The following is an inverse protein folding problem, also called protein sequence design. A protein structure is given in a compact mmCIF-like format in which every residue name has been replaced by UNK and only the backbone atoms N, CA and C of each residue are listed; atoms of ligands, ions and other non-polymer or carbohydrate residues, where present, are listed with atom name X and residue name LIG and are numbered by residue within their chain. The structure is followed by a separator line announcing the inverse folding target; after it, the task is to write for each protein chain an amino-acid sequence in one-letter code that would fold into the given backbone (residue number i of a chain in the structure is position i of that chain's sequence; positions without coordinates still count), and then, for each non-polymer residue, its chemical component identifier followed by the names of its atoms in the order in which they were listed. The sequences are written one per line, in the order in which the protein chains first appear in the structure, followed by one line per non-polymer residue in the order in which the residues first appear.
data_IF_641290291738
#
_entry.id   IF_641290291738
#
_cell.length_a   1.000
_cell.length_b   1.000
_cell.length_c   1.000
_cell.angle_alpha   90.00
_cell.angle_beta   90.00
_cell.angle_gamma   90.00
#
_symmetry.space_group_name_H-M   'P 1'
#
loop_
_entity.id
_entity.type
_entity.pdbx_description
1 polymer ?
#
# COMPACT_ATOMS: atom_id res chain seq x y z
N UNK A 1 3.13 -0.58 19.53
CA UNK A 1 4.23 0.42 19.25
C UNK A 1 3.05 1.81 19.16
N UNK A 2 3.55 2.92 19.45
CA UNK A 2 3.23 4.28 19.46
C UNK A 2 3.87 4.56 18.20
N UNK A 3 3.40 6.07 17.81
CA UNK A 3 4.45 7.00 16.82
C UNK A 3 5.32 7.68 17.84
N UNK A 4 6.94 7.62 17.11
CA UNK A 4 7.92 8.43 17.44
C UNK A 4 8.03 9.61 16.39
N UNK A 5 8.30 10.45 16.92
CA UNK A 5 7.96 11.92 16.50
C UNK A 5 9.88 12.86 16.48
N UNK A 6 9.46 12.81 15.48
CA UNK A 6 11.10 13.69 14.83
C UNK A 6 10.72 15.18 14.30
N UNK A 7 12.73 16.05 14.20
CA UNK A 7 12.27 16.65 13.46
C UNK A 7 12.94 16.39 11.98
N UNK A 8 12.51 16.89 10.66
CA UNK A 8 12.25 15.54 9.81
C UNK A 8 14.09 16.85 9.66
N UNK A 9 14.74 16.24 8.32
CA UNK A 9 16.04 16.73 7.88
C UNK A 9 16.17 16.69 6.27
N UNK A 10 15.26 16.00 6.05
CA UNK A 10 15.08 15.59 4.68
C UNK A 10 14.09 16.63 4.03
N UNK A 11 14.67 17.38 2.74
CA UNK A 11 13.17 18.03 2.45
C UNK A 11 13.63 17.48 0.44
N UNK A 12 12.41 17.81 -0.02
CA UNK A 12 12.26 17.76 -1.66
C UNK A 12 12.80 19.21 -2.26
N UNK A 13 13.43 19.52 -3.38
CA UNK A 13 13.44 20.65 -4.30
C UNK A 13 12.34 21.48 -3.73
N UNK A 14 10.87 21.34 -3.33
CA UNK A 14 10.24 22.41 -3.04
C UNK A 14 10.27 22.69 -1.66
N UNK A 15 10.38 21.77 -0.72
CA UNK A 15 10.50 22.35 0.39
C UNK A 15 9.84 21.16 1.13
N UNK A 16 9.28 20.49 0.91
CA UNK A 16 8.00 19.36 1.28
C UNK A 16 9.07 18.06 2.01
N UNK A 17 8.77 17.62 2.95
CA UNK A 17 9.54 16.64 3.77
C UNK A 17 9.19 15.46 2.64
N UNK A 18 10.85 15.02 2.65
CA UNK A 18 10.95 13.80 1.65
C UNK A 18 10.92 12.89 2.62
N UNK A 19 9.82 12.05 2.82
CA UNK A 19 9.33 11.47 3.31
C UNK A 19 9.96 9.93 3.05
N UNK A 20 10.45 9.64 2.28
CA UNK A 20 11.66 8.29 1.48
C UNK A 20 12.55 8.65 2.01
N UNK A 21 13.26 9.96 1.68
CA UNK A 21 14.74 9.66 2.62
C UNK A 21 14.76 9.54 3.69
N UNK A 22 14.09 10.47 4.57
CA UNK A 22 14.04 10.51 6.14
C UNK A 22 13.74 8.79 6.43
N UNK A 23 12.95 7.87 5.88
CA UNK A 23 12.94 6.65 6.23
C UNK A 23 14.06 5.71 5.78
N UNK A 24 14.46 6.29 4.81
CA UNK A 24 15.57 5.12 3.89
C UNK A 24 17.22 5.11 4.84
N UNK A 25 17.25 6.48 5.68
CA UNK A 25 17.83 6.64 6.68
C UNK A 25 18.12 6.32 8.02
N UNK A 26 16.84 6.25 8.37
CA UNK A 26 16.36 4.96 9.66
C UNK A 26 16.80 3.45 9.65
N UNK A 27 16.88 3.54 8.55
CA UNK A 27 17.15 1.77 7.70
C UNK A 27 18.43 1.42 7.15
N UNK A 28 19.71 2.53 7.09
CA UNK A 28 20.76 2.42 6.72
C UNK A 28 21.00 2.71 8.22
N UNK A 29 22.17 1.82 8.55
CA UNK A 29 23.48 1.78 10.13
C UNK A 29 24.12 1.00 9.82
N UNK A 30 25.03 0.68 10.30
CA UNK A 30 26.42 -0.24 10.82
C UNK A 30 26.50 -0.03 12.27
N UNK A 31 27.34 -0.91 12.98
CA UNK A 31 28.05 -0.90 13.87
C UNK A 31 29.18 -2.35 13.85
N UNK A 32 29.14 -2.59 15.15
CA UNK A 32 30.30 -3.83 15.37
C UNK A 32 30.40 -4.92 14.42
N UNK A 33 28.66 -5.07 14.96
CA UNK A 33 28.82 -6.62 14.34
C UNK A 33 27.80 -6.34 12.98
N UNK A 34 27.03 -5.40 13.10
CA UNK A 34 26.15 -5.63 11.63
C UNK A 34 25.77 -4.63 10.84
N UNK A 35 25.46 -4.78 9.42
CA UNK A 35 25.19 -3.67 8.76
C UNK A 35 23.74 -3.81 8.45
N UNK A 36 23.12 -2.84 8.04
CA UNK A 36 21.52 -2.59 7.46
C UNK A 36 21.82 -1.47 6.21
N UNK A 37 21.06 -2.02 5.46
CA UNK A 37 20.49 -1.58 4.19
C UNK A 37 19.68 -1.12 3.54
N UNK A 38 18.84 -0.44 2.89
CA UNK A 38 17.97 0.01 2.35
C UNK A 38 18.29 -1.03 0.85
N UNK A 39 17.70 -1.89 0.44
CA UNK A 39 18.05 -2.28 -0.90
C UNK A 39 17.32 -1.97 -2.50
N UNK A 40 16.03 -1.60 -2.05
CA UNK A 40 14.64 -0.89 -2.14
C UNK A 40 13.47 -0.69 -1.64
N UNK A 41 13.23 0.78 -1.89
CA UNK A 41 11.59 1.41 -1.16
C UNK A 41 10.95 2.16 -2.08
N UNK A 42 10.09 2.10 -1.67
CA UNK A 42 8.77 2.74 -2.38
C UNK A 42 7.65 3.30 -1.16
N UNK A 43 7.12 4.96 -1.64
CA UNK A 43 5.57 5.06 -0.51
C UNK A 43 4.41 5.01 -2.31
N UNK A 44 3.41 4.13 -0.74
CA UNK A 44 2.70 3.81 -1.45
C UNK A 44 1.34 4.50 -0.84
N UNK A 45 0.34 4.91 -1.14
CA UNK A 45 -0.76 5.44 -0.56
C UNK A 45 -0.19 6.32 0.69
N UNK A 46 0.29 6.67 0.98
CA UNK A 46 1.45 7.57 2.63
C UNK A 46 2.14 6.74 2.84
N UNK A 47 1.54 5.29 3.07
CA UNK A 47 3.08 4.41 3.57
C UNK A 47 4.02 3.70 2.74
N UNK A 48 5.53 3.65 3.62
CA UNK A 48 6.76 3.36 3.28
C UNK A 48 6.49 1.95 3.40
N UNK A 49 7.29 1.57 1.92
CA UNK A 49 7.78 0.13 2.13
C UNK A 49 9.00 -0.11 2.13
N UNK A 50 10.32 -0.83 2.25
CA UNK A 50 11.32 -1.29 2.06
C UNK A 50 11.62 -3.23 2.01
N UNK A 51 12.69 -3.56 0.92
CA UNK A 51 13.74 -4.17 1.31
C UNK A 51 14.83 -3.68 1.95
N UNK A 52 14.75 -4.21 3.38
CA UNK A 52 16.23 -4.13 4.29
C UNK A 52 17.19 -5.35 4.59
N UNK A 53 17.78 -5.28 3.88
CA UNK A 53 19.08 -6.14 4.11
C UNK A 53 20.09 -5.63 5.43
N UNK A 54 19.88 -6.79 6.48
CA UNK A 54 21.05 -7.21 7.22
C UNK A 54 21.86 -8.17 6.89
N UNK A 55 23.33 -7.62 7.32
CA UNK A 55 24.22 -8.29 6.84
C UNK A 55 25.42 -8.84 8.39
N UNK A 56 25.33 -9.56 9.16
CA UNK A 56 26.39 -10.23 10.05
C UNK A 56 27.71 -10.32 9.40
N UNK A 57 28.42 -8.80 10.07
CA UNK A 57 29.86 -8.66 9.58
C UNK A 57 30.78 -9.63 9.96
N UNK A 58 30.91 -10.49 10.69
CA UNK A 58 32.17 -11.73 10.75
C UNK A 58 31.59 -12.45 10.01
N UNK A 59 29.83 -13.37 9.52
CA UNK A 59 29.84 -14.22 8.55
C UNK A 59 29.67 -13.71 7.37
N UNK A 60 29.69 -12.40 6.90
CA UNK A 60 29.17 -12.10 5.71
C UNK A 60 28.05 -12.70 5.96
N UNK A 61 26.84 -13.84 6.07
CA UNK A 61 25.45 -13.58 5.76
C UNK A 61 24.73 -12.97 6.20
N UNK A 62 23.58 -12.60 5.44
CA UNK A 62 22.62 -11.59 5.09
C UNK A 62 21.09 -12.50 4.92
N UNK A 63 20.03 -11.01 5.79
CA UNK A 63 19.04 -11.70 5.40
C UNK A 63 18.18 -10.39 4.76
N UNK A 64 17.01 -11.02 4.62
CA UNK A 64 16.13 -9.10 3.73
C UNK A 64 14.81 -9.69 4.00
N UNK A 65 14.43 -8.36 5.30
CA UNK A 65 13.26 -8.23 5.56
C UNK A 65 12.14 -7.00 4.49
N UNK A 66 11.00 -7.15 5.20
CA UNK A 66 10.41 -6.21 4.87
C UNK A 66 9.74 -4.94 5.84
N UNK A 67 10.29 -3.81 5.85
CA UNK A 67 10.06 -3.00 6.77
C UNK A 67 8.57 -1.73 5.83
N UNK A 68 7.68 -1.79 6.62
CA UNK A 68 6.34 -0.91 6.79
C UNK A 68 6.75 -0.38 7.47
N UNK A 69 6.26 0.87 7.29
CA UNK A 69 6.30 2.32 8.05
C UNK A 69 5.02 3.12 7.50
N UNK A 70 4.34 3.93 8.52
CA UNK A 70 3.28 4.71 8.44
C UNK A 70 3.83 6.01 9.03
N UNK A 71 3.40 7.29 7.92
CA UNK A 71 3.92 8.14 7.84
C UNK A 71 3.02 9.18 8.36
N UNK A 72 3.39 10.22 9.04
CA UNK A 72 2.47 11.36 9.31
C UNK A 72 3.81 12.92 9.24
N UNK A 73 3.42 13.77 9.02
CA UNK A 73 3.68 15.06 8.89
C UNK A 73 2.84 16.32 9.09
N UNK A 74 3.28 16.86 10.25
CA UNK A 74 2.70 17.90 10.72
C UNK A 74 3.30 19.64 10.74
N UNK A 75 2.90 20.16 9.96
CA UNK A 75 3.27 21.71 9.63
C UNK A 75 3.53 22.82 11.02
N UNK A 76 3.17 21.89 11.84
CA UNK A 76 2.48 23.29 12.81
C UNK A 76 3.90 22.66 14.44
N UNK A 77 4.55 22.08 13.95
CA UNK A 77 4.89 21.48 15.42
C UNK A 77 6.78 21.54 15.17
N UNK A 78 7.68 21.56 16.18
CA UNK A 78 9.00 21.21 16.19
C UNK A 78 8.75 20.14 15.78
N UNK A 79 8.76 18.71 15.89
CA UNK A 79 8.50 17.59 15.92
C UNK A 79 7.90 17.95 14.76
N UNK A 80 8.23 17.95 13.42
CA UNK A 80 7.37 17.81 12.12
C UNK A 80 7.36 16.94 11.25
N UNK A 81 7.55 15.66 11.56
CA UNK A 81 7.71 14.02 11.04
C UNK A 81 7.55 12.80 12.21
N UNK A 82 6.58 12.40 11.51
CA UNK A 82 5.63 11.30 12.72
C UNK A 82 6.48 10.04 11.42
N UNK A 83 6.71 8.92 12.58
CA UNK A 83 6.74 7.13 12.09
C UNK A 83 6.10 6.50 13.05
N UNK A 84 5.20 5.59 12.26
CA UNK A 84 5.34 4.48 12.87
C UNK A 84 5.74 3.29 12.39
N UNK A 85 6.42 2.60 12.76
CA UNK A 85 7.28 1.52 11.76
C UNK A 85 6.84 0.15 12.55
N UNK A 86 6.59 -0.97 11.52
CA UNK A 86 6.00 -1.91 11.76
C UNK A 86 7.00 -3.03 10.51
N UNK A 87 7.46 -4.29 11.37
CA UNK A 87 8.12 -5.00 10.65
C UNK A 87 7.33 -6.19 9.74
N UNK A 88 7.54 -6.69 9.09
CA UNK A 88 6.62 -7.65 8.61
C UNK A 88 6.06 -9.14 9.47
N UNK A 89 7.04 -9.19 10.23
CA UNK A 89 6.95 -10.23 11.11
C UNK A 89 5.67 -9.97 12.54
N UNK A 90 5.72 -8.68 12.57
CA UNK A 90 3.83 -8.32 13.36
C UNK A 90 2.85 -8.13 13.01
N UNK A 91 2.85 -8.31 11.25
CA UNK A 91 1.83 -8.97 10.33
C UNK A 91 1.29 -7.34 10.32
N UNK A 92 1.33 -6.25 9.61
CA UNK A 92 1.19 -4.74 9.19
C UNK A 92 -0.31 -5.39 8.58
N UNK A 93 -1.21 -4.23 9.19
CA UNK A 93 -2.40 -4.40 7.71
C UNK A 93 -2.42 -3.91 6.26
N UNK A 94 -1.37 -2.88 6.54
CA UNK A 94 -0.98 -2.38 5.24
C UNK A 94 -0.16 -3.46 4.07
N UNK A 95 -1.01 -3.85 3.27
CA UNK A 95 -0.79 -5.21 2.20
C UNK A 95 -0.21 -4.46 0.98
N UNK A 96 0.02 -3.34 0.66
CA UNK A 96 -0.03 -2.71 -0.76
C UNK A 96 1.58 -2.90 -1.07
N UNK A 97 2.57 -3.84 -0.57
CA UNK A 97 3.86 -3.74 -0.85
C UNK A 97 3.69 -4.04 -2.24
N UNK A 98 4.92 -3.46 -3.21
CA UNK A 98 5.37 -3.52 -4.78
C UNK A 98 5.83 -4.75 -4.82
N UNK A 99 5.17 -5.70 -6.03
CA UNK A 99 6.02 -7.32 -6.26
C UNK A 99 7.52 -6.68 -6.18
N UNK A 100 8.13 -5.42 -6.50
CA UNK A 100 9.53 -5.27 -6.61
C UNK A 100 10.44 -5.63 -5.43
N UNK A 101 9.47 -5.38 -4.75
CA UNK A 101 10.17 -5.16 -2.62
C UNK A 101 10.16 -6.64 -2.59
N UNK A 102 8.58 -6.97 -3.15
CA UNK A 102 8.62 -9.01 -2.17
C UNK A 102 9.39 -9.56 -2.89
N UNK A 103 9.89 -9.22 -3.98
CA UNK A 103 10.82 -10.60 -4.67
C UNK A 103 12.54 -10.24 -3.84
N UNK A 104 12.56 -9.89 -3.67
CA UNK A 104 13.74 -9.55 -3.01
C UNK A 104 14.08 -10.10 -1.28
N UNK A 105 12.97 -10.17 -0.44
CA UNK A 105 12.83 -10.30 0.73
C UNK A 105 13.44 -11.95 0.66
N UNK A 106 14.20 -12.33 2.12
CA UNK A 106 14.62 -13.78 2.37
C UNK A 106 13.38 -14.70 2.61
N UNK A 107 13.32 -15.83 2.24
CA UNK A 107 12.49 -16.96 3.34
C UNK A 107 12.69 -16.49 4.59
N UNK A 108 10.96 -16.88 5.24
CA UNK A 108 11.33 -16.79 6.32
C UNK A 108 10.23 -17.76 7.20
N UNK A 109 10.63 -18.09 8.49
CA UNK A 109 9.79 -18.88 9.18
C UNK A 109 8.40 -18.57 9.98
N UNK A 110 8.01 -16.81 9.83
CA UNK A 110 7.35 -16.41 10.87
C UNK A 110 5.99 -16.29 10.14
N UNK A 111 5.27 -16.93 11.05
CA UNK A 111 3.89 -17.06 10.27
C UNK A 111 3.56 -15.64 9.80
N UNK A 112 3.41 -14.72 10.42
CA UNK A 112 2.94 -13.46 10.10
C UNK A 112 3.56 -13.00 9.24
N UNK A 113 4.81 -12.94 9.16
CA UNK A 113 5.68 -12.59 7.84
C UNK A 113 5.06 -13.08 6.27
N UNK A 114 4.75 -14.64 6.44
CA UNK A 114 4.21 -15.07 5.71
C UNK A 114 2.56 -14.73 4.80
N UNK A 115 2.26 -14.82 6.02
CA UNK A 115 0.47 -14.54 5.81
C UNK A 115 0.70 -12.92 5.29
N UNK A 116 1.62 -12.13 5.90
CA UNK A 116 1.19 -10.43 5.12
C UNK A 116 2.01 -10.72 3.64
N UNK A 117 3.08 -11.33 3.49
CA UNK A 117 3.28 -11.56 2.15
C UNK A 117 2.65 -12.24 0.86
N UNK A 118 1.59 -12.92 1.82
CA UNK A 118 0.07 -13.63 0.79
C UNK A 118 -1.00 -12.37 0.64
N UNK A 119 -1.12 -11.99 1.44
CA UNK A 119 -2.08 -11.01 0.94
C UNK A 119 -0.95 -9.73 0.19
N UNK A 120 -0.26 -9.44 0.39
CA UNK A 120 0.25 -7.85 -0.60
C UNK A 120 0.01 -8.97 -1.91
N UNK A 121 0.51 -10.69 -2.15
CA UNK A 121 0.29 -11.03 -3.56
C UNK A 121 -0.74 -11.18 -4.22
N UNK A 122 -1.58 -11.26 -3.28
CA UNK A 122 -3.48 -11.20 -3.45
C UNK A 122 -3.72 -9.93 -3.49
N UNK A 123 -3.70 -9.17 -3.16
CA UNK A 123 -3.72 -7.64 -3.84
C UNK A 123 -2.75 -7.12 -5.16
N UNK A 124 -1.79 -7.57 -5.37
CA UNK A 124 -0.82 -7.39 -6.89
C UNK A 124 -1.70 -8.08 -7.73
N UNK A 125 -2.13 -9.57 -7.61
CA UNK A 125 -2.94 -10.28 -8.82
C UNK A 125 -4.52 -9.59 -8.83
N UNK A 126 -4.74 -9.33 -7.55
CA UNK A 126 -6.43 -8.41 -8.10
C UNK A 126 -6.30 -7.05 -8.57
N UNK A 127 -5.14 -6.37 -8.61
CA UNK A 127 -4.49 -5.16 -9.40
C UNK A 127 -4.17 -5.62 -11.26
N UNK A 128 -4.32 -6.95 -11.28
CA UNK A 128 -3.60 -6.80 -12.58
C UNK A 128 -5.23 -8.11 -13.20
N UNK A 129 -6.31 -8.20 -12.55
CA UNK A 129 -7.39 -8.94 -12.73
C UNK A 129 -8.42 -7.87 -13.87
N UNK A 130 -8.32 -8.15 -15.13
CA UNK A 130 -9.25 -7.31 -15.64
C UNK A 130 -10.27 -7.18 -15.73
N UNK A 131 -11.66 -8.09 -14.80
CA UNK A 131 -12.57 -7.87 -14.37
C UNK A 131 -12.66 -7.01 -12.88
N UNK A 132 -11.66 -6.64 -12.27
CA UNK A 132 -11.09 -5.48 -11.17
C UNK A 132 -11.71 -4.61 -11.54
N UNK A 133 -12.92 -3.59 -10.72
CA UNK A 133 -13.82 -2.57 -10.86
C UNK A 133 -13.01 -1.45 -11.17
N UNK A 134 -11.88 -1.43 -11.00
CA UNK A 134 -10.55 -0.31 -11.50
C UNK A 134 -10.42 -0.37 -12.98
N UNK A 135 -10.12 -1.91 -13.24
CA UNK A 135 -9.52 -2.36 -14.67
C UNK A 135 -10.90 -1.90 -15.75
N UNK A 136 -11.94 -2.14 -15.38
CA UNK A 136 -13.19 -2.55 -15.99
C UNK A 136 -13.21 -1.23 -17.26
N UNK A 137 -13.53 -0.75 -18.64
CA UNK A 137 -13.53 0.07 -18.95
C UNK A 137 -14.84 0.74 -18.73
N UNK A 138 -14.61 2.54 -19.53
CA UNK A 138 -15.84 3.19 -19.51
C UNK A 138 -17.25 2.25 -20.64
N UNK A 139 -18.22 2.10 -19.76
CA UNK A 139 -19.39 1.55 -20.61
C UNK A 139 -19.62 0.11 -19.75
N UNK A 140 -18.85 -0.72 -19.38
CA UNK A 140 -18.81 -1.56 -18.07
C UNK A 140 -19.90 -1.59 -17.39
N UNK A 141 -20.54 -2.54 -17.34
CA UNK A 141 -21.91 -3.26 -16.54
C UNK A 141 -21.22 -3.95 -15.62
N UNK A 142 -22.15 -3.89 -13.96
CA UNK A 142 -21.83 -4.45 -13.11
C UNK A 142 -23.44 -5.03 -12.30
N UNK A 143 -23.22 -6.10 -12.03
CA UNK A 143 -24.48 -6.93 -11.39
C UNK A 143 -24.27 -7.33 -10.17
N UNK A 144 -24.80 -6.90 -8.85
CA UNK A 144 -24.57 -7.62 -7.77
C UNK A 144 -25.71 -7.71 -6.84
N UNK A 145 -26.02 -8.58 -5.76
CA UNK A 145 -27.31 -8.90 -4.94
C UNK A 145 -27.42 -7.99 -3.97
N UNK A 146 -28.09 -7.06 -3.30
CA UNK A 146 -27.86 -6.29 -1.57
C UNK A 146 -28.62 -7.69 -0.72
N UNK A 147 -27.56 -7.74 0.37
CA UNK A 147 -28.76 -8.18 1.80
C UNK A 147 -30.03 -8.40 1.71
N UNK A 148 -30.40 -7.56 1.10
CA UNK A 148 -31.82 -7.11 1.06
C UNK A 148 -32.67 -8.31 -0.36
N UNK A 149 -32.03 -8.69 -1.11
CA UNK A 149 -32.27 -9.88 -2.03
C UNK A 149 -32.32 -9.10 -3.13
N UNK A 150 -32.24 -7.80 -3.00
CA UNK A 150 -32.38 -6.69 -4.20
C UNK A 150 -31.55 -6.78 -5.25
N UNK A 151 -31.84 -6.63 -6.78
CA UNK A 151 -30.22 -6.96 -7.92
C UNK A 151 -30.08 -5.50 -7.90
N UNK A 152 -28.70 -5.17 -8.07
CA UNK A 152 -28.49 -3.74 -8.52
C UNK A 152 -27.65 -3.91 -10.00
N UNK A 153 -27.25 -3.29 -10.65
CA UNK A 153 -27.36 -2.74 -11.79
C UNK A 153 -26.37 -1.37 -11.86
N UNK A 154 -24.62 -1.76 -12.03
CA UNK A 154 -23.96 -0.07 -12.01
C UNK A 154 -23.50 0.09 -13.58
N UNK A 155 -23.85 0.88 -13.75
CA UNK A 155 -22.81 1.00 -15.17
C UNK A 155 -21.37 2.35 -14.97
N UNK A 156 -20.40 2.32 -15.03
CA UNK A 156 -19.06 2.37 -15.02
C UNK A 156 -19.59 3.94 -15.89
N UNK A 157 -19.56 5.12 -15.52
CA UNK A 157 -19.20 6.51 -15.89
C UNK A 157 -17.70 6.81 -16.55
N UNK A 158 -17.83 7.32 -17.70
CA UNK A 158 -16.44 8.35 -17.57
C UNK A 158 -16.25 9.67 -16.89
N UNK A 159 -15.14 10.61 -16.47
CA UNK A 159 -14.96 11.37 -15.77
C UNK A 159 -15.75 12.99 -16.26
N UNK A 160 -16.49 13.19 -15.68
CA UNK A 160 -17.23 14.33 -16.19
C UNK A 160 -16.51 15.48 -14.76
N UNK A 161 -17.47 16.67 -14.78
CA UNK A 161 -17.07 17.73 -14.25
C UNK A 161 -17.38 17.96 -12.79
N UNK A 162 -18.43 17.17 -12.48
CA UNK A 162 -18.19 17.25 -11.03
C UNK A 162 -17.44 15.61 -10.87
N UNK A 163 -16.34 14.83 -11.44
CA UNK A 163 -16.12 13.84 -11.19
C UNK A 163 -14.71 13.74 -11.88
N UNK A 164 -13.73 14.12 -11.31
CA UNK A 164 -12.78 13.73 -11.73
C UNK A 164 -11.87 12.86 -12.31
N UNK A 165 -12.70 11.58 -11.88
CA UNK A 165 -12.40 9.92 -12.22
C UNK A 165 -13.79 9.12 -12.62
N UNK A 166 -13.25 8.20 -13.50
CA UNK A 166 -14.82 7.65 -13.94
C UNK A 166 -15.27 6.79 -12.31
N UNK A 167 -16.73 6.77 -12.51
CA UNK A 167 -17.61 6.67 -11.44
C UNK A 167 -18.33 5.59 -11.85
N UNK A 168 -19.38 4.78 -11.04
CA UNK A 168 -19.99 4.07 -10.82
C UNK A 168 -21.44 4.65 -10.37
N UNK A 169 -22.59 4.01 -11.77
CA UNK A 169 -24.20 5.09 -11.53
C UNK A 169 -24.79 3.94 -11.39
N UNK A 170 -25.84 3.86 -10.76
CA UNK A 170 -27.23 3.25 -10.75
C UNK A 170 -28.28 4.14 -11.84
N UNK A 171 -28.43 2.88 -12.59
CA UNK A 171 -29.45 3.67 -13.97
C UNK A 171 -30.87 3.73 -13.16
N UNK A 172 -30.91 2.72 -12.17
CA UNK A 172 -32.43 2.47 -11.96
C UNK A 172 -33.02 3.90 -10.63
N UNK A 173 -31.71 3.90 -10.28
CA UNK A 173 -32.29 4.71 -8.76
C UNK A 173 -31.57 6.49 -9.20
N UNK A 174 -30.94 6.40 -10.32
CA UNK A 174 -30.75 7.99 -10.08
C UNK A 174 -29.23 8.70 -9.76
N UNK A 175 -28.78 7.25 -8.96
CA UNK A 175 -27.66 7.66 -7.72
C UNK A 175 -26.18 6.98 -8.16
N UNK A 176 -25.45 7.56 -7.61
CA UNK A 176 -23.65 7.12 -7.37
C UNK A 176 -23.73 6.75 -6.85
N UNK A 177 -22.59 5.25 -6.79
CA UNK A 177 -22.31 4.32 -6.11
C UNK A 177 -19.86 4.69 -5.86
N UNK A 178 -19.96 5.15 -4.76
CA UNK A 178 -18.17 4.98 -5.01
C UNK A 178 -18.06 3.27 -4.92
N UNK A 179 -16.56 3.40 -5.35
CA UNK A 179 -16.26 2.02 -5.82
C UNK A 179 -16.06 1.05 -4.53
N UNK A 180 -16.23 1.62 -3.35
CA UNK A 180 -15.33 1.05 -2.11
C UNK A 180 -16.96 0.40 -1.52
N UNK A 181 -18.17 0.94 -1.95
CA UNK A 181 -19.10 0.29 -1.29
C UNK A 181 -19.74 -0.96 -2.66
N UNK A 182 -19.19 -1.27 -3.52
CA UNK A 182 -19.81 -1.99 -3.99
C UNK A 182 -18.82 -3.93 -3.39
N UNK A 183 -19.83 -4.76 -3.56
CA UNK A 183 -19.12 -5.64 -2.55
C UNK A 183 -18.56 -6.48 -3.62
N UNK A 184 -16.90 -7.57 -2.95
CA UNK A 184 -16.36 -7.89 -4.23
C UNK A 184 -17.11 -9.45 -4.54
N UNK A 185 -18.40 -9.95 -4.47
CA UNK A 185 -18.86 -10.75 -5.39
C UNK A 185 -19.99 -9.90 -6.38
N UNK A 186 -19.37 -8.91 -7.25
CA UNK A 186 -20.04 -8.67 -7.93
C UNK A 186 -19.99 -9.53 -9.88
N UNK A 187 -20.82 -9.47 -10.74
CA UNK A 187 -20.39 -10.19 -11.64
C UNK A 187 -20.26 -9.33 -12.57
N UNK A 188 -19.86 -9.29 -13.76
CA UNK A 188 -19.18 -8.48 -14.88
C UNK A 188 -20.67 -8.61 -16.08
N UNK A 189 -21.50 -7.55 -16.29
CA UNK A 189 -22.36 -8.41 -17.23
C UNK A 189 -22.34 -7.74 -18.75
N UNK A 190 -21.43 -7.02 -18.90
CA UNK A 190 -20.57 -6.54 -19.86
C UNK A 190 -19.73 -5.31 -19.91
N UNK A 191 -18.69 -5.74 -20.43
CA UNK A 191 -17.08 -5.19 -20.42
C UNK A 191 -17.07 -4.42 -21.84
#
# INVERSE_FOLDING_TARGET
MGWDYTHATHYTRTGAIDRKAEIDELYTWQNDTRKAEVVRSAMVGGTYYAAVKVTILSTGESETFAAVVLTHTNSWDYFNFGVKAMGESSGPCEDHCPASILSLLSPTDSEYANNWRERCRKNIEAKKDPHALKNLPVGAVIRFTLHTGESIELLKHAAAYQFKRPFWFCQSSGRYMPATRIPANYEVVTA
#
